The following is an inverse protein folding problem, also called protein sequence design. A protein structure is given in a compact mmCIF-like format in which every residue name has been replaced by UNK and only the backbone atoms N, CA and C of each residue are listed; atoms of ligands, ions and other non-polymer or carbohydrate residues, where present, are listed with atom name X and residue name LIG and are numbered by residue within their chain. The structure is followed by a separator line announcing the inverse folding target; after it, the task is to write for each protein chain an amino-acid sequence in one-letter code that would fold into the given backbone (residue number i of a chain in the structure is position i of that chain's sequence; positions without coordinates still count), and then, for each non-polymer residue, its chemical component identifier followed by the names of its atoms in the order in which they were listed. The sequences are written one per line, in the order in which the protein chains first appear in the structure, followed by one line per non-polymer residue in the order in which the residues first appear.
data_IF_459085488883
#
_entry.id   IF_459085488883
#
_cell.length_a   1.000
_cell.length_b   1.000
_cell.length_c   1.000
_cell.angle_alpha   90.00
_cell.angle_beta   90.00
_cell.angle_gamma   90.00
#
_symmetry.space_group_name_H-M   'P 1'
#
loop_
_entity.id
_entity.type
_entity.pdbx_description
1 polymer ?
#
# COMPACT_ATOMS: atom_id res chain seq x y z
N UNK A 1 -4.58 -71.14 -22.83
CA UNK A 1 -4.69 -69.66 -23.24
C UNK A 1 -4.26 -68.58 -22.96
N UNK A 2 -2.85 -67.86 -23.24
CA UNK A 2 -2.72 -66.30 -23.08
C UNK A 2 -3.65 -65.59 -24.07
N UNK A 3 -3.22 -64.01 -23.88
CA UNK A 3 -2.43 -63.26 -24.02
C UNK A 3 -2.07 -61.89 -23.49
N UNK A 4 -1.49 -60.79 -23.46
CA UNK A 4 -1.86 -59.14 -23.55
C UNK A 4 -2.00 -58.82 -22.04
N UNK A 5 -0.62 -57.91 -21.53
CA UNK A 5 -0.13 -56.61 -22.06
C UNK A 5 -0.77 -55.43 -21.76
N UNK A 6 -0.77 -54.06 -21.10
CA UNK A 6 -0.38 -53.19 -21.30
C UNK A 6 -0.32 -52.18 -19.97
N UNK A 7 -0.13 -50.73 -20.31
CA UNK A 7 -0.25 -50.17 -18.60
C UNK A 7 -0.81 -48.34 -18.88
N UNK A 8 -1.54 -48.66 -17.61
CA UNK A 8 -2.31 -47.22 -17.38
C UNK A 8 -1.67 -46.48 -17.04
N UNK A 9 -1.76 -45.37 -18.32
CA UNK A 9 -1.50 -44.13 -18.38
C UNK A 9 -2.14 -43.53 -17.40
N UNK A 10 -1.76 -42.47 -16.21
CA UNK A 10 -2.07 -41.49 -15.60
C UNK A 10 -1.30 -40.48 -16.56
N UNK A 11 -2.55 -39.92 -17.40
CA UNK A 11 -2.43 -38.16 -18.03
C UNK A 11 -3.56 -37.39 -16.78
N UNK A 12 -2.48 -37.50 -15.73
CA UNK A 12 -2.92 -36.25 -15.19
C UNK A 12 -2.53 -34.61 -15.58
N UNK A 13 -3.29 -34.39 -16.59
CA UNK A 13 -3.66 -32.98 -16.82
C UNK A 13 -2.83 -32.02 -15.45
N UNK A 14 -1.69 -31.72 -15.61
CA UNK A 14 -1.27 -30.52 -15.06
C UNK A 14 -1.54 -29.47 -16.34
N UNK A 15 -2.97 -28.94 -16.27
CA UNK A 15 -3.44 -27.35 -16.67
C UNK A 15 -2.76 -26.86 -15.58
N UNK A 16 -1.74 -26.08 -15.52
CA UNK A 16 -1.28 -24.56 -15.50
C UNK A 16 -2.83 -23.58 -15.06
N UNK A 17 -2.32 -23.04 -13.81
CA UNK A 17 -3.92 -22.32 -14.23
C UNK A 17 -3.36 -21.22 -15.40
N UNK A 18 -4.17 -20.33 -15.64
CA UNK A 18 -3.57 -19.04 -16.70
C UNK A 18 -3.00 -18.18 -16.41
N UNK A 19 -1.81 -17.71 -16.06
CA UNK A 19 -0.27 -16.53 -15.62
C UNK A 19 -1.37 -15.79 -15.54
N UNK A 20 -1.50 -14.99 -14.62
CA UNK A 20 -1.89 -13.13 -15.15
C UNK A 20 -0.95 -12.88 -15.56
N UNK A 21 -1.03 -12.65 -17.17
CA UNK A 21 -0.31 -11.83 -17.47
C UNK A 21 0.37 -10.68 -16.62
N UNK A 22 1.57 -10.53 -16.14
CA UNK A 22 2.18 -9.91 -15.73
C UNK A 22 2.52 -8.97 -17.37
N UNK A 23 2.39 -7.35 -17.12
CA UNK A 23 2.87 -6.49 -18.14
C UNK A 23 3.74 -6.89 -18.92
N UNK A 24 3.18 -6.64 -20.21
CA UNK A 24 3.73 -6.85 -21.54
C UNK A 24 4.85 -5.90 -21.82
N UNK A 25 6.38 -6.34 -21.40
CA UNK A 25 7.42 -5.47 -20.92
C UNK A 25 7.54 -5.78 -22.70
N UNK A 26 8.14 -4.69 -23.39
CA UNK A 26 9.28 -4.19 -24.55
C UNK A 26 10.06 -3.28 -24.24
N UNK A 27 10.86 -4.11 -23.85
CA UNK A 27 12.33 -3.14 -24.12
C UNK A 27 12.68 -2.08 -23.15
N UNK A 28 12.11 -2.71 -21.38
CA UNK A 28 12.79 -2.17 -20.58
C UNK A 28 14.07 -2.25 -20.20
N UNK A 29 14.82 -1.19 -19.97
CA UNK A 29 16.28 -1.10 -19.32
C UNK A 29 16.18 -2.20 -17.92
N UNK A 30 17.17 -2.31 -17.48
CA UNK A 30 17.32 -3.79 -16.37
C UNK A 30 17.33 -2.37 -15.63
N UNK A 31 16.39 -2.18 -14.42
CA UNK A 31 16.44 -1.26 -13.47
C UNK A 31 17.62 -1.70 -12.89
N UNK A 32 18.11 -0.87 -12.66
CA UNK A 32 19.78 -1.59 -11.78
C UNK A 32 18.55 -0.88 -9.97
N UNK A 33 19.36 -1.67 -8.99
CA UNK A 33 19.13 -1.89 -7.52
C UNK A 33 19.80 -0.28 -7.19
N UNK A 34 19.17 0.73 -6.72
CA UNK A 34 19.66 1.74 -6.42
C UNK A 34 19.57 1.45 -4.31
N UNK A 35 19.05 1.10 -4.17
CA UNK A 35 18.71 0.95 -2.50
C UNK A 35 18.10 -0.22 -2.49
N UNK A 36 18.41 -1.16 -1.41
CA UNK A 36 17.79 -2.54 -0.54
C UNK A 36 18.07 -2.62 1.02
N UNK A 37 17.62 -3.60 1.51
CA UNK A 37 17.97 -3.55 2.79
C UNK A 37 16.33 -4.36 3.42
N UNK A 38 16.52 -4.29 4.92
CA UNK A 38 15.46 -4.74 5.42
C UNK A 38 14.50 -3.71 6.16
N UNK A 39 13.12 -4.40 5.98
CA UNK A 39 12.18 -3.53 6.40
C UNK A 39 11.89 -4.14 8.22
N UNK A 40 12.56 -2.58 9.14
CA UNK A 40 11.54 -2.72 10.46
C UNK A 40 10.75 -2.46 10.38
N UNK A 41 9.86 -3.68 11.22
CA UNK A 41 8.09 -3.43 12.07
C UNK A 41 7.45 -2.11 11.88
N UNK A 42 8.76 -0.77 12.43
CA UNK A 42 7.95 0.31 12.44
C UNK A 42 8.67 1.14 11.10
N UNK A 43 9.88 0.75 10.23
CA UNK A 43 10.18 1.55 9.07
C UNK A 43 9.52 1.79 8.46
N UNK A 44 8.76 0.72 7.44
CA UNK A 44 7.96 0.74 6.47
C UNK A 44 7.24 2.30 6.37
N UNK A 45 7.06 3.07 6.73
CA UNK A 45 5.96 4.36 6.62
C UNK A 45 6.42 5.36 6.66
N UNK A 46 7.94 5.08 7.40
CA UNK A 46 9.07 6.38 7.59
C UNK A 46 9.79 6.18 6.25
N UNK A 47 9.92 4.93 5.74
CA UNK A 47 10.88 4.68 4.30
C UNK A 47 10.10 4.88 3.25
N UNK A 48 8.49 4.68 2.94
CA UNK A 48 7.59 5.07 1.92
C UNK A 48 7.36 6.46 1.58
N UNK A 49 7.44 7.52 3.01
CA UNK A 49 7.44 8.51 2.90
C UNK A 49 8.88 9.03 2.50
N UNK A 50 9.67 8.81 3.13
CA UNK A 50 11.01 9.75 2.67
C UNK A 50 11.55 8.91 0.94
N UNK A 51 10.99 7.52 0.52
CA UNK A 51 10.94 7.48 -1.23
C UNK A 51 9.93 8.67 -1.95
N UNK A 52 9.12 9.49 -0.91
CA UNK A 52 8.02 9.94 -2.37
C UNK A 52 9.05 11.60 -2.29
N UNK A 53 9.43 11.88 -0.77
CA UNK A 53 9.74 13.10 -0.32
C UNK A 53 11.01 13.54 -1.55
N UNK A 54 11.93 12.39 -1.98
CA UNK A 54 12.98 12.68 -2.99
C UNK A 54 12.56 13.14 -4.39
N UNK A 55 11.46 13.04 -4.44
CA UNK A 55 11.00 13.40 -5.63
C UNK A 55 10.91 13.09 -7.18
N UNK A 56 11.76 11.75 -7.17
CA UNK A 56 11.85 10.89 -8.05
C UNK A 56 11.33 10.36 -8.40
N UNK A 57 11.23 9.77 -9.83
CA UNK A 57 10.37 8.50 -10.49
C UNK A 57 11.46 6.98 -9.95
N UNK A 58 10.76 6.14 -9.84
CA UNK A 58 10.97 4.56 -9.31
C UNK A 58 9.74 3.51 -9.18
N UNK A 59 10.33 2.48 -8.26
CA UNK A 59 9.60 1.68 -8.02
C UNK A 59 10.00 0.84 -6.49
N UNK A 60 9.15 0.68 -5.61
CA UNK A 60 9.87 0.55 -4.14
C UNK A 60 9.04 -1.32 -4.39
N UNK A 61 9.78 -1.81 -4.48
CA UNK A 61 9.18 -3.63 -3.46
C UNK A 61 9.38 -3.77 -2.95
N UNK A 62 8.58 -4.25 -1.82
CA UNK A 62 8.77 -4.54 -0.96
C UNK A 62 8.12 -6.38 -0.66
N UNK A 63 9.29 -7.27 0.10
CA UNK A 63 9.17 -8.36 -0.10
C UNK A 63 8.77 -9.08 1.76
N UNK A 64 7.89 -10.32 1.97
CA UNK A 64 7.78 -10.75 3.09
C UNK A 64 7.40 -12.51 2.76
N UNK A 65 8.16 -13.18 2.84
CA UNK A 65 8.19 -15.01 2.67
C UNK A 65 7.78 -14.91 1.21
N UNK A 66 6.94 -14.95 0.83
CA UNK A 66 6.47 -15.28 -0.67
C UNK A 66 5.93 -14.04 -1.03
N UNK A 67 5.47 -13.09 -0.65
CA UNK A 67 4.76 -12.18 -0.81
C UNK A 67 5.28 -11.33 -1.33
N UNK A 68 4.94 -10.74 -2.79
CA UNK A 68 5.72 -9.17 -3.13
C UNK A 68 4.59 -8.42 -3.19
N UNK A 69 4.96 -7.06 -2.70
CA UNK A 69 4.36 -6.06 -3.25
C UNK A 69 5.07 -4.59 -3.75
N UNK A 70 4.60 -4.22 -5.17
CA UNK A 70 5.46 -3.07 -6.20
C UNK A 70 4.48 -1.83 -5.71
N UNK A 71 5.33 -0.42 -4.99
CA UNK A 71 4.51 0.57 -5.47
C UNK A 71 5.59 1.63 -6.32
N UNK A 72 4.72 1.99 -7.33
CA UNK A 72 5.22 3.23 -8.50
C UNK A 72 5.38 4.36 -7.99
N UNK A 73 6.38 4.93 -8.06
CA UNK A 73 6.05 6.26 -8.07
C UNK A 73 6.47 7.37 -8.99
N UNK A 74 6.23 8.30 -9.39
CA UNK A 74 6.53 9.37 -10.20
C UNK A 74 6.45 10.74 -9.63
N UNK A 75 7.63 11.11 -9.76
CA UNK A 75 8.04 13.09 -9.40
C UNK A 75 7.28 13.03 -7.98
N UNK A 76 8.13 11.66 -7.25
CA UNK A 76 7.69 11.72 -5.43
C UNK A 76 6.59 11.03 -5.16
N UNK A 77 5.66 11.32 -6.33
CA UNK A 77 3.78 10.51 -5.85
C UNK A 77 3.84 9.56 -6.28
N UNK A 78 2.69 8.44 -5.09
CA UNK A 78 2.34 7.12 -5.39
C UNK A 78 1.69 7.40 -6.54
N UNK A 79 1.84 6.64 -7.47
CA UNK A 79 0.60 6.07 -8.95
C UNK A 79 -0.06 5.24 -8.99
N UNK A 80 0.53 3.97 -8.56
CA UNK A 80 -0.02 2.98 -8.58
C UNK A 80 0.75 1.78 -7.53
N UNK A 81 0.27 1.04 -7.04
CA UNK A 81 0.60 -0.40 -6.36
C UNK A 81 0.45 -1.65 -6.88
N UNK A 82 0.95 -2.98 -7.20
CA UNK A 82 0.64 -4.25 -7.32
C UNK A 82 1.16 -4.99 -6.49
N UNK A 83 0.19 -6.23 -6.11
CA UNK A 83 0.60 -7.63 -5.28
C UNK A 83 0.53 -8.73 -5.85
N UNK A 84 0.90 -9.69 -5.22
CA UNK A 84 1.19 -11.21 -5.31
C UNK A 84 -0.03 -12.02 -5.00
N UNK A 85 -0.31 -11.45 -3.60
CA UNK A 85 -1.37 -11.90 -3.25
C UNK A 85 -2.51 -11.93 -4.01
N UNK A 86 -3.06 -12.85 -4.28
CA UNK A 86 -4.32 -12.78 -5.03
C UNK A 86 -5.71 -12.07 -4.40
N UNK A 87 -5.72 -12.30 -2.85
CA UNK A 87 -6.79 -11.05 -2.16
C UNK A 87 -6.87 -9.68 -2.38
N UNK A 88 -5.26 -9.68 -3.28
CA UNK A 88 -5.42 -8.15 -3.12
C UNK A 88 -5.80 -7.86 -5.06
N UNK A 89 -5.94 -8.77 -5.50
CA UNK A 89 -6.95 -8.06 -6.95
C UNK A 89 -8.16 -7.57 -7.37
N UNK A 90 -8.06 -6.80 -7.68
CA UNK A 90 -9.39 -5.92 -8.07
C UNK A 90 -10.37 -6.58 -7.90
N UNK A 91 -10.59 -7.79 -8.79
CA UNK A 91 -11.95 -8.55 -8.76
C UNK A 91 -12.44 -8.95 -7.63
N UNK A 92 -11.66 -9.65 -6.53
CA UNK A 92 -11.74 -9.59 -5.48
C UNK A 92 -11.85 -8.81 -4.45
N UNK A 93 -11.40 -7.91 -4.65
CA UNK A 93 -11.30 -6.22 -4.01
C UNK A 93 -12.85 -5.81 -4.02
N UNK A 94 -13.37 -5.53 -4.81
CA UNK A 94 -14.91 -5.46 -5.27
C UNK A 94 -15.80 -6.20 -5.13
N UNK A 95 -15.26 -7.53 -5.24
CA UNK A 95 -16.36 -8.80 -4.41
C UNK A 95 -16.70 -8.66 -2.36
N UNK A 96 -15.37 -8.08 -2.07
CA UNK A 96 -15.35 -8.16 -0.63
C UNK A 96 -16.04 -7.03 -0.45
N UNK A 97 -16.02 -5.81 -0.98
CA UNK A 97 -17.23 -4.83 -0.66
C UNK A 97 -18.55 -4.65 -1.08
N UNK A 98 -18.81 -6.16 -1.54
CA UNK A 98 -19.99 -5.97 -2.27
C UNK A 98 -20.15 -5.47 -3.54
N UNK A 99 -19.41 -4.80 -4.33
CA UNK A 99 -19.53 -4.07 -5.52
C UNK A 99 -20.47 -4.69 -6.71
N UNK A 100 -19.19 -5.60 -6.91
CA UNK A 100 -20.33 -7.15 -7.96
C UNK A 100 -20.17 -8.33 -6.96
N UNK A 101 -21.11 -9.42 -7.22
CA UNK A 101 -21.57 -10.75 -6.65
C UNK A 101 -19.93 -11.92 -7.42
N UNK A 102 -20.20 -13.05 -6.52
CA UNK A 102 -19.39 -14.29 -7.26
C UNK A 102 -19.66 -14.48 -8.60
N UNK A 103 -20.93 -14.53 -9.18
CA UNK A 103 -21.28 -14.57 -10.75
C UNK A 103 -21.18 -13.88 -11.32
N UNK A 104 -21.33 -12.90 -11.38
CA UNK A 104 -20.72 -11.63 -11.96
C UNK A 104 -18.67 -11.63 -12.16
N UNK A 105 -18.40 -11.65 -11.26
CA UNK A 105 -16.97 -11.85 -10.91
C UNK A 105 -16.21 -12.90 -12.11
N UNK A 106 -16.91 -14.43 -11.74
CA UNK A 106 -16.42 -15.63 -12.39
C UNK A 106 -16.48 -15.44 -13.76
N UNK A 107 -18.17 -14.70 -14.20
CA UNK A 107 -18.02 -14.59 -15.93
C UNK A 107 -17.12 -13.53 -16.33
N UNK A 108 -17.22 -11.96 -15.67
CA UNK A 108 -16.36 -11.28 -16.26
C UNK A 108 -14.92 -11.66 -16.21
N UNK A 109 -14.22 -12.58 -15.11
CA UNK A 109 -12.86 -13.25 -15.36
C UNK A 109 -12.67 -13.82 -16.20
N UNK A 110 -13.03 -14.98 -16.64
CA UNK A 110 -13.48 -15.69 -18.00
C UNK A 110 -13.27 -14.78 -19.39
N UNK A 111 -14.36 -13.92 -19.41
CA UNK A 111 -14.33 -12.78 -20.63
C UNK A 111 -12.80 -12.41 -20.81
N UNK A 112 -12.26 -11.75 -19.92
CA UNK A 112 -11.15 -11.42 -19.45
C UNK A 112 -10.08 -11.87 -20.03
N UNK A 113 -10.14 -13.66 -20.10
CA UNK A 113 -8.63 -14.46 -20.16
C UNK A 113 -8.84 -14.40 -21.64
N UNK A 114 -10.49 -15.08 -22.10
CA UNK A 114 -10.47 -15.68 -23.65
C UNK A 114 -10.37 -14.19 -24.20
N UNK A 115 -10.25 -12.71 -24.08
CA UNK A 115 -10.67 -11.28 -25.07
C UNK A 115 -8.75 -10.86 -24.73
N UNK A 116 -8.54 -11.49 -23.52
CA UNK A 116 -7.06 -10.61 -23.36
C UNK A 116 -7.56 -9.16 -22.71
N UNK A 117 -9.06 -9.03 -22.62
CA UNK A 117 -8.98 -7.63 -21.81
C UNK A 117 -8.93 -7.41 -20.44
N UNK A 118 -8.31 -6.33 -19.95
CA UNK A 118 -8.61 -6.26 -17.94
C UNK A 118 -10.03 -6.62 -17.82
N UNK A 119 -9.94 -6.92 -16.76
CA UNK A 119 -11.16 -7.43 -16.17
C UNK A 119 -12.19 -5.88 -15.89
N UNK A 120 -11.44 -4.91 -15.03
CA UNK A 120 -12.54 -3.92 -14.88
C UNK A 120 -12.83 -3.30 -16.44
N UNK A 121 -12.27 -3.25 -17.35
CA UNK A 121 -12.85 -2.60 -19.15
C UNK A 121 -13.74 -3.83 -19.15
N UNK A 122 -13.70 -5.46 -18.98
CA UNK A 122 -15.01 -5.78 -19.28
C UNK A 122 -16.23 -5.77 -18.44
N UNK A 123 -15.98 -5.64 -17.41
CA UNK A 123 -16.72 -5.25 -15.80
C UNK A 123 -17.86 -3.96 -16.52
N UNK A 124 -16.94 -2.87 -17.23
CA UNK A 124 -17.45 -1.68 -17.47
C UNK A 124 -18.67 -1.81 -18.83
N UNK A 125 -17.76 -2.95 -19.40
CA UNK A 125 -18.39 -3.07 -20.91
C UNK A 125 -20.38 -4.01 -20.80
N UNK A 126 -19.91 -4.87 -19.56
CA UNK A 126 -21.07 -5.67 -19.10
C UNK A 126 -22.12 -4.76 -18.31
N UNK A 127 -21.94 -3.66 -17.90
CA UNK A 127 -22.30 -2.46 -17.47
C UNK A 127 -22.71 -2.86 -15.82
N UNK A 128 -21.76 -3.81 -15.67
CA UNK A 128 -21.89 -3.99 -14.08
C UNK A 128 -20.91 -3.21 -13.36
N UNK A 129 -20.15 -2.64 -13.88
CA UNK A 129 -19.31 -1.18 -13.05
C UNK A 129 -19.49 -0.02 -13.79
N UNK A 130 -19.63 1.01 -13.33
CA UNK A 130 -19.76 2.40 -14.23
C UNK A 130 -17.94 2.72 -14.11
N UNK A 131 -17.49 3.34 -15.15
CA UNK A 131 -16.57 3.60 -15.03
C UNK A 131 -15.85 4.68 -14.16
N UNK A 132 -16.43 5.40 -13.70
CA UNK A 132 -15.94 6.61 -12.47
C UNK A 132 -15.87 5.78 -10.88
N UNK A 133 -16.10 4.55 -11.13
CA UNK A 133 -16.70 3.63 -10.19
C UNK A 133 -15.38 2.48 -10.02
N UNK A 134 -14.84 2.46 -11.03
CA UNK A 134 -13.84 1.53 -11.50
C UNK A 134 -12.28 2.62 -11.09
N UNK A 135 -12.06 3.75 -11.37
CA UNK A 135 -11.38 4.43 -10.80
C UNK A 135 -11.01 4.71 -9.42
N UNK A 136 -12.22 4.50 -8.66
CA UNK A 136 -12.34 4.36 -7.15
C UNK A 136 -12.03 3.31 -7.07
N UNK A 137 -12.39 2.35 -7.43
CA UNK A 137 -12.08 0.71 -7.20
C UNK A 137 -10.42 0.58 -6.82
N UNK A 138 -10.18 1.03 -8.12
CA UNK A 138 -8.64 0.97 -8.57
C UNK A 138 -7.41 1.72 -7.49
N UNK A 139 -7.99 3.03 -6.45
CA UNK A 139 -7.66 4.12 -5.81
C UNK A 139 -7.75 2.83 -4.63
N UNK A 140 -8.82 2.08 -4.00
CA UNK A 140 -9.25 1.61 -3.24
C UNK A 140 -8.04 0.00 -3.05
N UNK A 141 -8.03 -0.22 -4.30
CA UNK A 141 -7.40 -1.27 -4.36
C UNK A 141 -5.48 -0.95 -3.83
N UNK A 142 -4.78 0.01 -4.60
CA UNK A 142 -3.82 0.64 -4.35
C UNK A 142 -3.70 0.96 -2.60
N UNK A 143 -4.73 1.11 -2.10
CA UNK A 143 -4.76 1.90 -1.12
C UNK A 143 -4.85 0.70 0.14
N UNK A 144 -5.28 -0.81 0.02
CA UNK A 144 -5.59 -1.94 0.49
C UNK A 144 -3.98 -2.14 0.48
N UNK A 145 -3.37 -1.95 -0.71
CA UNK A 145 -2.16 -3.23 -0.72
C UNK A 145 -0.81 -2.10 -0.01
N UNK A 146 -1.07 -1.22 -0.01
CA UNK A 146 -0.39 -0.21 0.98
C UNK A 146 -0.48 -0.53 2.47
N UNK A 147 -1.66 -0.56 2.66
CA UNK A 147 -1.69 -0.55 4.19
C UNK A 147 -1.71 -2.08 4.59
N UNK A 148 -2.03 -2.77 4.14
CA UNK A 148 -1.52 -4.54 4.37
C UNK A 148 0.11 -4.39 4.42
N UNK A 149 0.66 -3.72 3.26
CA UNK A 149 2.22 -3.72 3.67
C UNK A 149 2.53 -2.86 4.66
N UNK A 150 2.22 -2.14 5.74
CA UNK A 150 2.09 -1.55 6.61
C UNK A 150 2.10 -2.30 7.85
N UNK A 151 1.29 -3.36 7.82
CA UNK A 151 0.81 -4.39 9.14
C UNK A 151 2.17 -5.41 8.64
N UNK A 152 2.54 -5.52 7.98
CA UNK A 152 3.57 -6.27 8.25
C UNK A 152 5.05 -6.31 9.09
N UNK A 153 5.23 -7.47 9.59
CA UNK A 153 6.00 -7.05 11.44
C UNK A 153 7.56 -7.04 10.62
N UNK A 154 7.86 -6.97 9.70
CA UNK A 154 9.24 -6.90 8.66
C UNK A 154 9.53 -7.56 7.63
N UNK A 155 10.08 -7.42 6.65
CA UNK A 155 10.45 -8.11 5.13
C UNK A 155 11.37 -7.30 4.80
N UNK A 156 11.46 -7.16 3.69
CA UNK A 156 12.75 -7.06 2.75
C UNK A 156 11.83 -5.70 2.11
N UNK A 157 13.06 -4.66 1.09
CA UNK A 157 12.72 -3.85 0.13
C UNK A 157 14.02 -3.62 -0.92
N UNK A 158 13.34 -3.20 -2.03
CA UNK A 158 14.43 -3.12 -3.15
C UNK A 158 14.02 -1.58 -3.76
N UNK A 159 14.81 -0.80 -3.89
CA UNK A 159 14.27 0.77 -4.37
C UNK A 159 14.99 0.72 -5.95
N UNK A 160 14.14 0.87 -7.28
CA UNK A 160 14.58 1.17 -8.02
C UNK A 160 14.69 2.30 -8.91
N UNK A 161 14.97 3.05 -9.38
CA UNK A 161 15.14 4.73 -9.82
C UNK A 161 15.09 4.33 -11.23
N UNK A 162 14.68 5.77 -12.44
CA UNK A 162 13.81 5.67 -13.28
C UNK A 162 12.93 5.62 -13.68
N UNK A 163 13.02 5.32 -15.25
CA UNK A 163 11.72 5.05 -15.87
C UNK A 163 10.66 3.87 -15.61
N UNK A 164 9.54 4.05 -15.71
CA UNK A 164 8.40 3.51 -15.60
C UNK A 164 8.43 1.82 -16.19
N UNK A 165 8.01 0.80 -16.23
CA UNK A 165 8.18 0.19 -17.29
C UNK A 165 7.07 0.42 -18.39
N UNK A 166 6.05 1.03 -18.00
CA UNK A 166 4.92 1.40 -19.08
C UNK A 166 4.49 2.79 -18.94
N UNK A 167 4.43 3.68 -20.12
CA UNK A 167 3.57 4.39 -20.34
C UNK A 167 2.07 4.39 -19.61
N UNK A 168 1.11 3.58 -19.67
CA UNK A 168 -0.03 3.58 -19.09
C UNK A 168 -0.40 3.58 -18.12
N UNK A 169 0.15 4.47 -17.29
CA UNK A 169 0.20 4.77 -15.64
C UNK A 169 -1.22 5.57 -15.69
N UNK A 170 -2.26 4.75 -15.22
CA UNK A 170 -3.71 5.86 -14.90
C UNK A 170 -3.05 6.65 -13.47
N UNK A 171 -2.17 7.48 -13.63
CA UNK A 171 -1.82 9.28 -12.50
C UNK A 171 -3.53 8.73 -11.45
N UNK A 172 -3.19 8.00 -10.55
CA UNK A 172 -4.01 8.31 -9.71
C UNK A 172 -3.24 9.43 -8.44
N UNK A 173 -4.54 10.34 -8.46
CA UNK A 173 -3.66 11.50 -7.56
C UNK A 173 -4.26 10.75 -5.95
N UNK A 174 -3.36 10.45 -5.75
CA UNK A 174 -3.42 9.91 -3.86
C UNK A 174 -2.32 11.21 -3.39
N UNK A 175 -3.05 11.26 -1.96
CA UNK A 175 -2.32 12.05 -0.93
C UNK A 175 -1.23 11.68 0.25
N UNK A 176 -0.16 11.56 0.09
CA UNK A 176 0.91 10.89 0.68
C UNK A 176 0.51 11.46 1.78
N UNK A 177 0.30 12.45 2.43
CA UNK A 177 -0.07 12.36 4.05
C UNK A 177 -1.24 11.73 4.77
N UNK A 178 -2.42 11.64 4.15
CA UNK A 178 -3.47 11.12 3.60
C UNK A 178 -3.26 9.50 4.15
N UNK A 179 -2.55 8.80 3.55
CA UNK A 179 -1.60 7.74 3.03
C UNK A 179 -0.89 7.22 4.79
N UNK A 180 -0.46 7.74 4.82
CA UNK A 180 0.55 7.62 5.71
C UNK A 180 -0.37 7.56 7.04
N UNK A 181 -1.20 8.57 7.37
CA UNK A 181 -2.42 8.62 8.76
C UNK A 181 -3.04 7.45 8.39
N UNK A 182 -3.97 7.19 7.62
CA UNK A 182 -4.58 6.39 7.37
C UNK A 182 -4.07 4.53 7.44
N UNK A 183 -2.43 4.30 6.74
CA UNK A 183 -2.05 3.33 6.83
C UNK A 183 -1.61 3.05 8.58
N UNK A 184 -0.64 4.02 9.08
CA UNK A 184 -0.76 3.73 10.38
C UNK A 184 -1.63 3.59 11.58
N UNK A 185 -3.16 4.20 11.31
CA UNK A 185 -4.11 4.04 12.01
C UNK A 185 -4.43 2.11 11.69
N UNK A 186 -4.11 1.65 10.64
CA UNK A 186 -4.27 0.43 10.39
C UNK A 186 -3.46 -0.38 11.43
N UNK A 187 -2.31 0.06 11.68
CA UNK A 187 -1.60 -0.80 12.89
C UNK A 187 -2.29 -1.21 14.27
N UNK A 188 -2.41 -2.29 15.00
CA UNK A 188 -3.09 -2.75 15.86
C UNK A 188 -2.38 -2.74 16.79
N UNK A 189 -1.00 -2.85 17.07
CA UNK A 189 0.03 -2.83 17.91
C UNK A 189 0.65 -2.21 18.62
N UNK A 190 0.23 -2.42 20.10
CA UNK A 190 0.60 -1.14 20.61
C UNK A 190 2.33 -1.20 20.94
N UNK A 191 2.93 -2.29 21.19
CA UNK A 191 4.34 -2.22 21.41
C UNK A 191 5.14 -1.62 19.90
N UNK A 192 4.55 -1.74 18.57
CA UNK A 192 4.94 -0.79 17.47
C UNK A 192 4.88 0.78 17.27
N UNK A 193 4.24 1.00 18.00
CA UNK A 193 3.59 2.20 18.20
C UNK A 193 4.43 3.14 19.31
N UNK A 194 4.53 2.30 20.32
CA UNK A 194 5.84 2.54 21.45
C UNK A 194 7.14 2.56 21.33
N UNK A 195 7.49 1.62 20.06
CA UNK A 195 9.01 1.61 19.94
C UNK A 195 9.33 2.71 18.61
N UNK A 196 7.85 3.07 17.90
CA UNK A 196 8.21 4.37 16.48
C UNK A 196 8.24 5.33 17.59
N UNK A 197 7.45 5.74 18.88
CA UNK A 197 7.42 6.87 19.48
C UNK A 197 8.46 6.91 20.42
N UNK A 198 8.99 5.84 20.96
CA UNK A 198 9.96 5.51 22.12
C UNK A 198 9.83 6.01 23.80
N UNK A 199 10.39 6.38 24.62
CA UNK A 199 10.01 6.28 25.99
C UNK A 199 9.39 7.34 26.45
N UNK A 200 8.35 7.05 27.49
CA UNK A 200 7.63 8.50 27.93
C UNK A 200 8.03 9.86 28.34
N UNK A 201 9.25 9.88 28.30
CA UNK A 201 9.98 11.06 28.74
C UNK A 201 10.10 11.64 27.43
N UNK A 202 10.35 11.08 26.08
CA UNK A 202 10.87 11.50 24.64
C UNK A 202 9.89 12.86 24.42
N UNK A 203 10.75 13.47 24.30
CA UNK A 203 9.84 15.05 23.83
C UNK A 203 9.71 15.23 22.49
N UNK A 204 8.57 16.29 22.02
CA UNK A 204 8.62 16.17 20.58
C UNK A 204 8.16 17.63 20.67
N UNK A 205 8.10 18.30 19.23
CA UNK A 205 7.57 19.92 19.03
C UNK A 205 7.33 19.73 17.36
N UNK A 206 6.45 20.64 16.82
CA UNK A 206 5.70 20.74 15.57
C UNK A 206 7.14 21.45 15.11
N UNK A 207 7.44 21.20 13.82
CA UNK A 207 8.61 21.54 12.83
C UNK A 207 8.14 22.82 12.16
N UNK A 208 9.02 23.74 11.67
CA UNK A 208 8.23 25.00 11.09
C UNK A 208 8.60 24.20 9.68
N UNK A 209 7.70 25.23 8.43
CA UNK A 209 7.19 24.95 7.26
C UNK A 209 6.66 23.52 7.13
N UNK A 210 6.14 22.86 8.26
CA UNK A 210 5.37 21.89 8.17
C UNK A 210 3.78 22.05 7.72
N UNK A 211 3.17 23.50 7.04
CA UNK A 211 2.15 23.93 6.77
C UNK A 211 1.41 23.16 5.88
N UNK A 212 2.60 22.65 4.33
CA UNK A 212 1.47 22.13 3.14
C UNK A 212 1.40 20.64 3.43
N UNK A 213 2.11 20.26 4.48
CA UNK A 213 1.95 18.41 5.13
C UNK A 213 0.68 18.75 5.60
N UNK A 214 0.35 19.45 6.84
CA UNK A 214 -0.66 19.49 7.71
C UNK A 214 -1.76 20.35 6.54
N UNK A 215 -1.68 20.93 6.12
CA UNK A 215 -3.40 20.88 5.25
C UNK A 215 -3.03 19.92 4.02
N UNK A 216 -2.59 18.81 3.70
CA UNK A 216 -2.87 17.87 3.05
C UNK A 216 -3.14 16.71 4.03
N UNK A 217 -3.31 16.59 5.46
CA UNK A 217 -3.83 15.61 6.33
C UNK A 217 -4.51 15.46 6.75
N UNK A 218 -5.66 14.81 7.06
CA UNK A 218 -7.13 14.92 7.34
C UNK A 218 -7.49 14.65 8.50
N UNK A 219 -6.52 15.65 9.22
CA UNK A 219 -6.86 15.91 10.71
C UNK A 219 -8.40 16.08 11.14
N UNK A 220 -8.47 15.58 12.16
CA UNK A 220 -9.83 16.05 13.28
C UNK A 220 -9.48 17.01 13.90
N UNK A 221 -10.93 18.04 14.96
CA UNK A 221 -10.34 18.58 16.16
C UNK A 221 -9.26 18.59 16.76
N UNK A 222 -9.56 17.29 17.28
CA UNK A 222 -8.12 17.33 18.54
C UNK A 222 -6.61 16.96 18.11
N UNK A 223 -6.98 16.46 16.00
CA UNK A 223 -5.22 15.95 15.70
C UNK A 223 -4.55 17.75 15.75
N UNK A 224 -5.92 18.67 15.64
CA UNK A 224 -5.28 20.25 15.37
C UNK A 224 -4.75 20.99 16.56
N UNK A 225 -5.45 20.47 17.67
CA UNK A 225 -5.12 20.56 19.56
C UNK A 225 -4.28 20.31 20.02
N UNK A 226 -3.99 18.82 19.76
CA UNK A 226 -2.63 18.26 19.70
C UNK A 226 -1.27 18.61 18.79
N UNK A 227 -1.52 19.62 17.75
CA UNK A 227 -0.46 20.16 16.41
C UNK A 227 -0.21 21.69 17.77
N UNK A 228 -1.42 22.32 18.39
CA UNK A 228 -1.22 23.53 19.04
C UNK A 228 -0.25 23.29 20.36
N UNK A 229 -0.47 22.43 21.00
CA UNK A 229 -0.01 21.93 22.04
C UNK A 229 1.49 21.71 21.61
N UNK A 230 1.47 21.28 20.51
CA UNK A 230 3.23 21.29 20.16
C UNK A 230 3.99 22.18 19.60
N UNK A 231 3.33 23.03 19.70
CA UNK A 231 3.93 24.20 19.15
C UNK A 231 5.36 24.58 20.23
N UNK A 232 4.99 24.22 21.82
CA UNK A 232 5.82 23.96 22.52
C UNK A 232 6.34 22.65 22.33
N UNK A 233 8.07 22.18 22.70
CA UNK A 233 7.97 20.76 23.44
C UNK A 233 7.52 20.40 24.26
N UNK A 234 7.33 19.13 24.49
CA UNK A 234 6.28 18.75 25.48
C UNK A 234 6.91 16.79 25.42
N UNK A 235 6.37 15.91 26.49
CA UNK A 235 7.24 14.77 26.37
C UNK A 235 5.64 14.22 26.16
N UNK A 236 5.66 12.98 25.31
CA UNK A 236 4.59 11.77 25.30
C UNK A 236 3.44 11.71 26.43
N UNK A 237 4.33 11.53 27.69
CA UNK A 237 3.42 11.62 29.44
C UNK A 237 2.65 12.85 29.20
N UNK A 238 3.40 13.92 28.90
CA UNK A 238 2.65 15.41 29.27
C UNK A 238 1.27 15.14 27.99
N UNK A 239 1.97 14.69 26.73
CA UNK A 239 0.83 14.67 26.15
C UNK A 239 -0.81 13.63 25.95
N UNK A 240 -0.14 12.45 26.63
CA UNK A 240 -1.20 11.47 27.02
C UNK A 240 -2.32 11.91 28.16
N UNK A 241 -1.61 12.63 29.15
CA UNK A 241 -2.41 13.21 30.17
C UNK A 241 -3.17 14.41 29.74
N UNK A 242 -3.02 15.32 28.60
CA UNK A 242 -3.88 16.43 27.77
C UNK A 242 -5.11 15.73 27.13
N UNK A 243 -4.75 14.54 26.36
CA UNK A 243 -5.95 14.27 25.51
C UNK A 243 -6.20 12.76 26.04
N UNK A 244 -7.17 12.96 27.25
CA UNK A 244 -7.93 11.27 27.48
C UNK A 244 -8.45 11.01 27.28
N UNK A 245 -8.24 9.74 27.23
CA UNK A 245 -9.73 8.23 26.23
C UNK A 245 -9.31 8.17 25.05
N UNK A 246 -7.99 7.99 24.51
CA UNK A 246 -7.37 7.27 23.49
C UNK A 246 -6.30 7.21 22.84
N UNK A 247 -5.23 6.81 23.73
CA UNK A 247 -4.00 6.69 24.01
C UNK A 247 -3.50 5.92 22.60
N UNK A 248 -4.18 4.92 22.75
CA UNK A 248 -3.77 4.06 21.20
C UNK A 248 -4.07 5.19 19.81
N UNK A 249 -4.94 5.13 19.42
CA UNK A 249 -5.81 6.54 18.51
C UNK A 249 -4.27 7.62 18.31
N UNK A 250 -3.94 7.98 19.95
CA UNK A 250 -2.83 9.31 19.97
C UNK A 250 -1.60 8.75 19.30
N UNK A 251 -1.29 7.54 20.02
CA UNK A 251 0.01 6.90 19.48
C UNK A 251 -0.16 7.30 18.08
N UNK A 252 -1.01 6.22 17.60
CA UNK A 252 -0.89 6.15 15.59
C UNK A 252 -0.97 7.66 14.86
N UNK A 253 -1.41 8.60 15.93
CA UNK A 253 -1.39 9.57 15.29
C UNK A 253 0.26 10.46 15.31
N UNK A 254 0.65 10.49 16.52
CA UNK A 254 2.15 10.85 16.82
C UNK A 254 2.75 10.11 16.25
N UNK A 255 2.72 8.75 15.75
CA UNK A 255 3.35 8.40 14.73
C UNK A 255 3.33 8.88 13.11
N UNK A 256 1.89 8.85 12.64
CA UNK A 256 1.94 9.62 11.64
C UNK A 256 2.76 10.80 11.61
N UNK A 257 2.54 11.68 12.49
CA UNK A 257 3.11 12.85 11.99
C UNK A 257 4.43 13.10 12.50
N UNK A 258 4.79 12.19 13.16
CA UNK A 258 6.37 12.37 13.04
C UNK A 258 7.26 11.49 11.76
N UNK A 259 6.25 10.63 11.32
CA UNK A 259 6.35 10.04 9.47
C UNK A 259 6.43 10.77 8.59
N UNK A 260 5.24 11.90 9.09
CA UNK A 260 5.55 13.17 7.95
C UNK A 260 6.42 14.42 8.11
N UNK A 261 7.31 14.06 9.32
CA UNK A 261 7.90 15.39 9.58
C UNK A 261 7.41 16.67 10.07
N UNK A 262 5.88 16.50 10.53
CA UNK A 262 5.12 17.66 11.13
C UNK A 262 6.02 17.82 12.45
N UNK A 263 5.72 16.90 13.10
CA UNK A 263 6.50 16.95 14.62
C UNK A 263 8.02 15.83 14.48
N UNK A 264 8.81 16.70 15.31
CA UNK A 264 9.92 15.92 15.57
C UNK A 264 10.43 16.01 16.88
N UNK A 265 11.25 14.71 17.26
CA UNK A 265 11.15 14.46 18.69
C UNK A 265 13.03 15.85 18.73
N UNK A 266 12.72 16.20 19.78
CA UNK A 266 13.60 16.98 20.29
C UNK A 266 14.55 17.04 21.58
#
# INVERSE_FOLDING_TARGET
MPPCSRPIRTTRWTKRPPSSTIFRVAGVRPMNVDLEGTIHPTSLPSLLFSVCDTNETGQLLLRKDRLEKNVYLKDGKIIFATSSNRDDRLGHMLLRHGIIGVERLHRAADESVRTSKRLGTVLVEYGWLEPKSLVRGVIQQVQEILFEAFEWPGGEYQLSLGDLPTQEVITLKMNTSELMLTGIRRIRSWYRIEEALGALDTCYRKCDGSEETIATMPLDEDGLKLLQALETSRSLKEIFAMFPGGDFELGQLLWALQTTRIIARV
#
